data_IF_080005032716
#
_entry.id   IF_080005032716
#
_cell.length_a   1.000
_cell.length_b   1.000
_cell.length_c   1.000
_cell.angle_alpha   90.00
_cell.angle_beta   90.00
_cell.angle_gamma   90.00
#
_symmetry.space_group_name_H-M   'P 1'
#
loop_
_entity.id
_entity.type
_entity.pdbx_description
1 polymer ?
#
# COMPACT_ATOMS: atom_id res chain seq x y z
N UNK A 1 -2.50 14.72 -7.27
CA UNK A 1 -1.81 13.71 -5.90
C UNK A 1 -1.55 13.06 -6.46
N UNK A 2 0.18 12.39 -6.04
CA UNK A 2 0.62 10.93 -6.55
C UNK A 2 0.57 9.98 -5.49
N UNK A 3 0.53 8.74 -5.41
CA UNK A 3 0.58 7.59 -4.63
C UNK A 3 2.17 6.95 -4.84
N UNK A 4 2.60 7.56 -3.90
CA UNK A 4 4.17 6.72 -3.85
C UNK A 4 3.85 5.27 -2.93
N UNK A 5 4.60 4.42 -3.64
CA UNK A 5 4.52 3.05 -2.48
C UNK A 5 5.73 3.20 -1.47
N UNK A 6 5.75 2.58 -0.56
CA UNK A 6 6.77 3.02 0.87
C UNK A 6 7.46 1.61 0.92
N UNK A 7 7.08 0.09 0.50
CA UNK A 7 7.94 -0.96 1.14
C UNK A 7 8.32 -1.58 2.34
N UNK A 8 6.40 -1.44 3.20
CA UNK A 8 7.04 -1.83 4.13
C UNK A 8 7.59 -3.04 5.29
N UNK A 9 7.17 -3.97 4.20
CA UNK A 9 8.02 -5.54 4.36
C UNK A 9 8.72 -5.95 3.52
N UNK A 10 9.21 -4.93 2.08
CA UNK A 10 9.73 -5.25 0.73
C UNK A 10 10.60 -6.05 0.76
N UNK A 11 10.77 -7.59 0.20
CA UNK A 11 11.63 -8.63 0.29
C UNK A 11 11.75 -9.62 1.82
N UNK A 12 10.67 -9.15 2.27
CA UNK A 12 10.50 -9.79 3.62
C UNK A 12 9.89 -11.34 3.43
N UNK A 13 11.19 -12.11 3.41
CA UNK A 13 10.38 -13.78 3.12
C UNK A 13 10.79 -14.89 3.85
N UNK A 14 10.55 -14.03 5.14
CA UNK A 14 10.45 -14.84 6.30
C UNK A 14 8.74 -15.56 6.72
N UNK A 15 8.77 -16.78 7.01
CA UNK A 15 7.31 -17.70 7.52
C UNK A 15 7.43 -16.58 9.47
N UNK A 16 6.43 -16.43 9.55
CA UNK A 16 5.87 -15.74 9.99
C UNK A 16 6.14 -16.28 11.70
N UNK A 17 6.42 -15.86 12.56
CA UNK A 17 6.90 -16.88 13.73
C UNK A 17 5.50 -16.53 15.06
N UNK A 18 4.96 -16.93 15.52
CA UNK A 18 3.41 -17.59 16.20
C UNK A 18 3.45 -16.23 17.18
N UNK A 19 4.72 -15.31 17.37
CA UNK A 19 4.29 -14.48 18.08
C UNK A 19 4.48 -13.28 17.61
N UNK A 20 4.94 -13.39 16.20
CA UNK A 20 4.41 -11.92 15.46
C UNK A 20 2.87 -11.94 14.49
N UNK A 21 2.80 -13.50 14.53
CA UNK A 21 1.19 -13.89 13.94
C UNK A 21 0.13 -13.43 15.15
N UNK A 22 0.37 -13.60 16.17
CA UNK A 22 -0.81 -12.75 17.53
C UNK A 22 0.19 -11.13 17.54
N UNK A 23 1.01 -11.00 17.07
CA UNK A 23 1.23 -9.49 17.24
C UNK A 23 0.35 -8.90 15.96
N UNK A 24 0.39 -9.18 14.78
CA UNK A 24 -0.30 -8.57 14.28
C UNK A 24 -1.85 -8.86 13.87
N UNK A 25 -2.21 -9.97 14.55
CA UNK A 25 -3.63 -10.10 15.10
C UNK A 25 -3.94 -9.11 16.14
N UNK A 26 -3.92 -8.91 16.95
CA UNK A 26 -3.82 -7.91 18.24
C UNK A 26 -4.02 -6.48 17.70
N UNK A 27 -2.82 -6.36 16.60
CA UNK A 27 -3.05 -4.88 15.81
C UNK A 27 -4.39 -4.79 14.90
N UNK A 28 -4.10 -6.01 14.07
CA UNK A 28 -5.42 -5.25 13.33
C UNK A 28 -6.53 -5.25 13.90
N UNK A 29 -7.10 -5.84 15.31
CA UNK A 29 -8.24 -5.76 16.13
C UNK A 29 -8.32 -4.47 16.58
N UNK A 30 -6.84 -4.03 17.32
CA UNK A 30 -7.04 -2.01 17.25
C UNK A 30 -7.35 -1.41 15.65
N UNK A 31 -6.74 -1.55 14.80
CA UNK A 31 -6.86 -0.67 14.01
C UNK A 31 -8.91 -1.16 13.30
N UNK A 32 -9.30 -2.17 13.48
CA UNK A 32 -10.48 -2.20 13.12
C UNK A 32 -11.47 -1.62 14.38
N UNK A 33 -11.33 -1.28 15.33
CA UNK A 33 -11.72 -1.11 16.30
C UNK A 33 -11.83 0.48 16.05
N UNK A 34 -10.46 1.09 16.02
CA UNK A 34 -10.67 2.96 15.99
C UNK A 34 -11.14 3.21 14.83
N UNK A 35 -11.13 2.49 13.58
CA UNK A 35 -11.43 3.03 12.11
C UNK A 35 -12.54 2.51 11.88
N UNK A 36 -12.72 1.32 12.28
CA UNK A 36 -14.61 0.88 11.71
C UNK A 36 -14.13 0.25 10.34
N UNK A 37 -12.90 -0.15 10.12
CA UNK A 37 -12.53 -1.16 8.71
C UNK A 37 -12.98 -2.40 9.23
N UNK A 38 -13.23 -3.38 8.41
CA UNK A 38 -12.93 -4.83 8.45
C UNK A 38 -12.25 -5.91 8.10
N UNK A 39 -11.63 -6.04 9.43
CA UNK A 39 -10.96 -7.23 9.16
C UNK A 39 -11.51 -8.81 9.11
N UNK A 40 -10.66 -9.76 8.42
CA UNK A 40 -10.47 -11.21 8.71
C UNK A 40 -9.21 -11.45 9.26
N UNK A 41 -8.92 -12.76 9.81
CA UNK A 41 -8.16 -13.19 10.27
C UNK A 41 -8.08 -14.44 9.94
N UNK A 42 -8.25 -15.14 8.94
CA UNK A 42 -8.05 -16.43 8.64
C UNK A 42 -6.55 -16.28 7.93
N UNK A 43 -6.18 -15.28 7.23
CA UNK A 43 -4.93 -15.64 6.76
C UNK A 43 -4.02 -15.67 7.30
N UNK A 44 -3.75 -15.58 8.82
CA UNK A 44 -3.02 -15.64 9.90
C UNK A 44 -3.18 -17.03 10.29
N UNK A 45 -3.66 -17.73 9.61
CA UNK A 45 -3.62 -19.46 10.08
C UNK A 45 -3.28 -20.04 8.88
N UNK A 46 -3.50 -19.45 7.42
CA UNK A 46 -2.24 -20.03 7.01
C UNK A 46 -0.87 -19.77 7.19
N UNK A 47 -0.34 -21.68 7.23
CA UNK A 47 1.21 -22.03 7.37
C UNK A 47 1.74 -21.99 6.21
N UNK A 48 2.90 -21.03 6.49
CA UNK A 48 3.42 -21.13 5.24
C UNK A 48 3.34 -19.48 4.78
N UNK A 49 2.73 -18.67 5.36
CA UNK A 49 2.43 -17.47 4.65
C UNK A 49 3.45 -16.27 4.82
N UNK A 50 3.80 -15.28 3.59
CA UNK A 50 4.84 -14.37 3.89
C UNK A 50 4.32 -13.16 3.65
N UNK A 51 4.24 -12.63 4.86
CA UNK A 51 4.30 -10.93 4.88
C UNK A 51 5.20 -10.15 4.39
N UNK A 52 5.12 -10.59 2.69
CA UNK A 52 6.24 -9.74 1.72
C UNK A 52 5.02 -8.85 1.03
N UNK A 53 5.31 -7.31 1.02
CA UNK A 53 4.68 -6.61 0.76
C UNK A 53 5.20 -5.81 -0.60
N UNK A 54 6.03 -5.95 -1.30
CA UNK A 54 6.58 -5.40 -2.73
C UNK A 54 5.77 -6.02 -3.53
N UNK A 55 5.10 -6.94 -4.02
CA UNK A 55 4.10 -7.52 -4.32
C UNK A 55 3.32 -6.23 -4.82
N UNK A 56 2.33 -6.17 -3.72
CA UNK A 56 1.30 -5.57 -3.30
C UNK A 56 1.50 -4.27 -3.87
N UNK A 57 2.70 -3.64 -3.62
CA UNK A 57 3.67 -1.95 -3.89
C UNK A 57 3.55 -2.02 -5.42
N UNK A 58 4.23 -2.91 -6.09
CA UNK A 58 4.07 -3.54 -7.30
C UNK A 58 3.05 -3.39 -8.27
N UNK A 59 1.76 -4.08 -7.84
CA UNK A 59 0.27 -4.13 -8.22
C UNK A 59 0.21 -2.81 -8.82
N UNK A 60 0.48 -1.73 -7.82
CA UNK A 60 0.08 -0.85 -7.78
C UNK A 60 1.05 -0.21 -8.64
N UNK A 61 1.67 0.34 -8.62
CA UNK A 61 2.87 1.02 -9.92
C UNK A 61 2.47 -0.06 -11.09
N UNK A 62 1.72 -1.31 -11.20
CA UNK A 62 1.82 -1.46 -12.25
C UNK A 62 0.18 -0.90 -12.78
N UNK A 63 -0.63 -0.71 -12.27
CA UNK A 63 -2.15 -0.14 -12.98
C UNK A 63 -1.63 1.72 -12.53
N UNK A 64 -0.76 1.97 -12.04
CA UNK A 64 -0.77 3.60 -12.63
C UNK A 64 0.13 3.36 -13.71
N UNK A 65 0.91 2.65 -14.33
CA UNK A 65 1.75 2.73 -16.00
C UNK A 65 0.72 2.08 -16.79
N UNK A 66 -0.31 1.16 -16.60
CA UNK A 66 -1.30 1.17 -17.40
C UNK A 66 -2.53 1.81 -17.28
N UNK A 67 -2.88 2.19 -16.48
CA UNK A 67 -4.15 3.36 -16.45
C UNK A 67 -4.04 4.71 -15.25
N UNK A 68 -3.54 5.17 -15.45
CA UNK A 68 -2.81 6.28 -15.18
C UNK A 68 -4.47 7.23 -14.19
N UNK A 69 -4.50 7.37 -12.95
CA UNK A 69 -5.03 7.79 -11.88
C UNK A 69 -6.01 6.79 -11.65
N UNK A 70 -6.08 5.07 -11.56
CA UNK A 70 -6.59 4.37 -11.42
C UNK A 70 -6.07 3.95 -10.00
N UNK A 71 -5.15 4.17 -9.43
CA UNK A 71 -4.29 3.32 -8.56
C UNK A 71 -4.50 3.31 -7.59
N UNK A 72 -5.14 4.63 -6.94
CA UNK A 72 -6.13 4.74 -5.38
C UNK A 72 -6.96 3.96 -5.36
N UNK A 73 -8.08 3.68 -6.53
CA UNK A 73 -9.14 2.91 -5.68
C UNK A 73 -8.71 1.41 -5.90
N UNK A 74 -7.95 1.11 -7.17
CA UNK A 74 -7.18 -0.08 -7.42
C UNK A 74 -6.43 -0.52 -5.44
N UNK A 75 -5.46 0.68 -5.19
CA UNK A 75 -4.87 -0.05 -4.20
C UNK A 75 -5.89 0.25 -2.94
N UNK A 76 -6.55 0.70 -2.75
CA UNK A 76 -8.10 0.71 -1.86
C UNK A 76 -8.56 -0.87 -1.59
N UNK A 77 -9.00 -1.25 -3.62
CA UNK A 77 -9.56 -2.38 -3.46
C UNK A 77 -8.59 -3.91 -3.05
N UNK A 78 -7.68 -3.57 -3.30
CA UNK A 78 -6.68 -4.92 -3.55
C UNK A 78 -5.93 -4.91 -1.26
N UNK A 79 -5.85 -4.04 -0.80
CA UNK A 79 -6.45 -4.19 0.83
C UNK A 79 -7.35 -4.26 1.08
N UNK A 80 -8.70 -4.02 0.45
CA UNK A 80 -9.72 -4.62 1.05
C UNK A 80 -10.05 -6.14 0.63
N UNK A 81 -9.68 -6.43 -0.53
CA UNK A 81 -9.33 -8.03 -0.78
C UNK A 81 -8.59 -8.82 0.41
N UNK A 82 -6.91 -8.14 0.89
CA UNK A 82 -6.53 -8.71 1.67
C UNK A 82 -7.23 -8.71 3.02
N UNK A 83 -7.23 -7.95 3.77
CA UNK A 83 -7.76 -7.23 5.22
C UNK A 83 -9.49 -8.02 5.30
N UNK A 84 -10.09 -7.58 3.94
CA UNK A 84 -11.53 -7.88 4.68
C UNK A 84 -12.02 -9.13 3.51
N UNK A 85 -11.39 -9.69 2.64
CA UNK A 85 -11.77 -10.20 1.99
C UNK A 85 -10.82 -11.57 2.07
N UNK A 86 -9.86 -11.84 2.64
CA UNK A 86 -8.45 -12.77 3.12
C UNK A 86 -8.26 -13.37 1.81
N UNK A 87 -8.25 -12.34 0.72
CA UNK A 87 -7.17 -12.74 -0.60
C UNK A 87 -5.90 -12.82 -0.40
N UNK A 88 -5.22 -13.89 -0.87
CA UNK A 88 -3.58 -14.11 -0.69
C UNK A 88 -2.87 -13.06 -1.64
N UNK A 89 -2.29 -12.08 -1.17
CA UNK A 89 -1.37 -11.31 -1.77
C UNK A 89 0.15 -12.18 -2.44
N UNK A 90 0.25 -13.17 -2.03
CA UNK A 90 1.15 -13.81 -2.38
C UNK A 90 1.30 -14.45 -3.79
N UNK A 91 -0.29 -14.53 -4.32
CA UNK A 91 -0.69 -14.86 -5.66
C UNK A 91 -1.03 -13.57 -6.69
N UNK A 92 0.35 -13.47 -7.81
CA UNK A 92 -0.18 -12.55 -8.97
C UNK A 92 -1.51 -12.46 -9.69
N UNK A 93 -2.08 -13.77 -9.32
CA UNK A 93 -3.43 -13.75 -9.92
C UNK A 93 -4.41 -12.99 -9.11
N UNK A 94 -4.17 -12.82 -8.16
CA UNK A 94 -5.66 -11.79 -7.53
C UNK A 94 -5.35 -9.98 -7.60
N UNK A 95 -3.96 -10.25 -7.86
CA UNK A 95 -4.02 -8.31 -8.25
C UNK A 95 -4.64 -8.49 -10.10
N UNK A 96 -3.93 -9.49 -10.81
CA UNK A 96 -4.56 -9.61 -11.95
C UNK A 96 -6.04 -9.47 -12.45
N UNK A 97 -6.79 -10.16 -11.57
CA UNK A 97 -8.39 -10.18 -11.11
C UNK A 97 -8.88 -9.13 -11.01
N UNK A 98 -8.17 -8.59 -9.80
CA UNK A 98 -9.01 -7.15 -9.10
C UNK A 98 -8.38 -5.77 -10.15
N UNK A 99 -7.35 -6.24 -11.14
CA UNK A 99 -7.03 -5.12 -12.14
C UNK A 99 -8.40 -5.35 -13.01
N UNK A 100 -8.85 -6.47 -13.07
CA UNK A 100 -10.11 -6.33 -14.42
C UNK A 100 -11.09 -4.92 -14.55
N UNK A 101 -11.54 -4.91 -13.13
CA UNK A 101 -12.68 -3.86 -12.68
C UNK A 101 -11.89 -2.62 -13.02
N UNK A 102 -11.31 -2.40 -13.58
CA UNK A 102 -10.54 -1.31 -13.92
C UNK A 102 -10.27 -1.12 -15.48
N UNK A 103 -11.04 -2.44 -16.05
CA UNK A 103 -10.41 -2.49 -17.64
C UNK A 103 -8.92 -2.75 -17.57
N UNK A 104 -8.67 -3.68 -16.99
CA UNK A 104 -7.28 -3.54 -17.32
C UNK A 104 -7.11 -5.04 -17.84
N UNK A 105 -6.55 -5.88 -18.83
CA UNK A 105 -6.38 -6.91 -19.48
C UNK A 105 -5.64 -7.47 -18.31
N UNK A 106 -6.25 -9.29 -18.12
CA UNK A 106 -5.22 -10.23 -17.07
C UNK A 106 -3.62 -10.35 -17.13
N UNK A 107 -3.76 -10.59 -18.63
CA UNK A 107 -2.80 -11.14 -19.05
C UNK A 107 -1.60 -9.73 -19.40
N UNK A 108 -1.66 -8.94 -19.97
CA UNK A 108 -1.52 -7.50 -20.18
C UNK A 108 -0.83 -7.03 -18.30
N UNK A 109 -1.42 -7.20 -17.53
CA UNK A 109 -0.93 -7.01 -16.24
C UNK A 109 -0.30 -7.47 -15.27
N UNK A 110 -0.35 -9.22 -15.74
CA UNK A 110 0.76 -9.59 -15.44
C UNK A 110 2.20 -9.69 -16.05
N UNK A 111 1.91 -9.33 -17.52
CA UNK A 111 3.56 -8.89 -18.37
C UNK A 111 3.84 -7.85 -18.08
N UNK A 112 3.21 -6.86 -17.57
CA UNK A 112 4.11 -5.55 -17.06
C UNK A 112 4.34 -5.56 -15.30
N UNK A 113 3.60 -6.21 -14.45
CA UNK A 113 3.96 -6.46 -13.44
C UNK A 113 4.95 -7.55 -12.93
N UNK A 114 5.19 -8.21 -14.16
CA UNK A 114 6.28 -9.01 -13.92
C UNK A 114 7.79 -8.06 -14.81
N UNK A 115 7.47 -7.08 -15.36
CA UNK A 115 8.67 -6.55 -16.30
C UNK A 115 9.46 -6.08 -15.15
N UNK A 116 10.72 -5.84 -15.73
CA UNK A 116 11.73 -5.48 -14.91
C UNK A 116 12.05 -3.90 -14.88
N UNK A 117 11.18 -3.30 -15.79
CA UNK A 117 11.18 -1.82 -15.38
C UNK A 117 10.04 -1.50 -14.57
N UNK A 118 8.77 -2.52 -14.44
CA UNK A 118 8.11 -2.29 -13.20
C UNK A 118 8.68 -2.38 -11.72
N UNK A 119 9.72 -3.22 -12.02
CA UNK A 119 10.33 -3.48 -10.66
C UNK A 119 11.23 -2.59 -10.20
N UNK A 120 12.06 -2.36 -11.35
CA UNK A 120 12.65 -0.67 -11.14
C UNK A 120 11.95 0.45 -10.49
N UNK A 121 10.77 0.88 -10.71
CA UNK A 121 10.03 1.81 -10.87
C UNK A 121 9.30 1.34 -9.26
N UNK A 122 9.09 0.64 -8.62
CA UNK A 122 9.08 0.03 -7.55
C UNK A 122 9.94 0.53 -7.14
N UNK A 123 11.08 0.05 -6.87
CA UNK A 123 12.40 0.44 -6.11
C UNK A 123 12.82 1.89 -5.83
N UNK A 124 12.08 2.31 -7.36
CA UNK A 124 12.53 4.42 -6.81
C UNK A 124 11.58 4.68 -6.16
N UNK A 125 9.96 4.52 -6.16
CA UNK A 125 9.42 4.69 -5.14
C UNK A 125 9.60 4.51 -3.55
N UNK A 126 10.71 3.36 -3.50
CA UNK A 126 10.43 3.54 -1.73
C UNK A 126 12.50 3.97 -1.66
N UNK A 127 12.66 4.34 -2.79
CA UNK A 127 14.26 4.95 -2.33
C UNK A 127 13.87 6.59 -2.29
N UNK A 128 12.60 6.88 -2.78
CA UNK A 128 12.32 8.38 -3.04
C UNK A 128 11.48 8.60 -1.30
N UNK A 129 10.86 7.52 -1.29
CA UNK A 129 10.00 7.43 0.11
C UNK A 129 11.29 7.73 1.16
N UNK A 130 12.41 6.90 1.25
CA UNK A 130 13.51 7.01 2.27
C UNK A 130 13.97 8.13 2.02
N UNK A 131 14.55 8.83 0.93
CA UNK A 131 14.84 10.28 0.87
C UNK A 131 14.46 11.46 1.23
N UNK A 132 12.81 11.15 1.07
CA UNK A 132 12.35 12.51 2.05
C UNK A 132 12.46 12.16 3.58
N UNK A 133 12.75 11.35 4.01
CA UNK A 133 13.08 11.23 5.31
C UNK A 133 11.71 10.56 6.22
N UNK A 134 10.63 9.76 5.34
CA UNK A 134 9.38 9.05 5.50
C UNK A 134 9.81 7.70 6.15
N UNK A 135 9.81 8.03 7.78
CA UNK A 135 9.99 6.27 8.30
C UNK A 135 8.82 5.91 8.60
N UNK A 136 7.54 6.16 8.29
CA UNK A 136 6.37 5.75 8.97
C UNK A 136 5.52 6.01 8.04
N UNK A 137 4.55 4.73 8.24
CA UNK A 137 3.07 4.84 7.52
C UNK A 137 1.98 5.08 7.88
N UNK A 138 0.81 5.91 7.09
CA UNK A 138 0.89 6.32 6.30
C UNK A 138 1.82 7.80 6.29
N UNK A 139 1.79 8.20 5.60
CA UNK A 139 2.78 9.89 5.46
C UNK A 139 2.15 10.64 4.18
N UNK A 140 1.76 12.16 4.23
CA UNK A 140 1.33 12.88 3.12
C UNK A 140 2.25 13.90 3.49
N UNK A 141 2.89 13.93 2.24
CA UNK A 141 3.81 15.20 2.13
C UNK A 141 3.11 16.28 0.61
N UNK A 142 3.34 17.46 1.44
CA UNK A 142 2.90 18.53 0.58
C UNK A 142 4.36 19.44 -0.37
N UNK A 143 4.29 19.83 -1.68
CA UNK A 143 4.76 20.27 -2.41
C UNK A 143 4.27 21.06 -3.11
N UNK A 144 5.08 22.33 -3.30
CA UNK A 144 5.36 23.63 -3.95
C UNK A 144 6.31 24.05 -4.36
N UNK A 145 6.31 25.19 -4.85
CA UNK A 145 8.15 25.80 -5.31
C UNK A 145 8.75 26.20 -4.20
N UNK A 146 8.80 26.24 -2.97
CA UNK A 146 8.99 26.54 -1.68
C UNK A 146 10.37 24.85 -1.66
N UNK A 147 9.61 23.76 -1.98
CA UNK A 147 9.96 23.21 -1.15
C UNK A 147 9.14 21.19 -0.83
N UNK A 148 9.24 20.80 -0.32
CA UNK A 148 8.60 19.47 -0.04
C UNK A 148 8.28 19.75 2.26
N UNK A 149 7.42 19.08 2.03
CA UNK A 149 6.98 19.30 3.75
C UNK A 149 5.86 18.42 4.10
N UNK A 150 6.07 17.70 5.37
CA UNK A 150 5.47 16.39 5.38
C UNK A 150 4.12 17.46 6.29
N UNK A 151 2.40 16.98 6.11
CA UNK A 151 1.42 16.89 6.15
C UNK A 151 1.20 16.32 7.81
N UNK A 152 1.19 14.82 7.90
CA UNK A 152 1.14 14.05 8.85
C UNK A 152 2.01 12.91 8.48
N UNK A 153 2.76 12.38 9.45
CA UNK A 153 3.72 11.16 9.53
C UNK A 153 2.79 10.02 10.48
N UNK A 154 2.25 9.19 10.33
CA UNK A 154 1.39 8.19 10.60
C UNK A 154 -0.23 8.75 10.60
N UNK A 155 -1.40 7.84 11.09
CA UNK A 155 -2.32 8.06 11.00
C UNK A 155 -3.55 9.30 11.82
N UNK A 156 -4.11 10.36 11.21
CA UNK A 156 -4.89 11.10 12.08
C UNK A 156 -5.86 11.42 11.16
N UNK A 157 -6.91 11.68 11.92
CA UNK A 157 -8.38 11.73 11.40
C UNK A 157 -8.24 13.24 10.33
N UNK A 158 -9.33 13.45 9.31
CA UNK A 158 -9.11 14.53 8.43
C UNK A 158 -9.01 15.96 8.64
N UNK A 159 -10.38 16.16 10.21
CA UNK A 159 -10.23 16.96 11.20
C UNK A 159 -8.89 17.61 11.40
N UNK A 160 -8.02 17.17 11.85
CA UNK A 160 -6.57 17.29 12.28
C UNK A 160 -5.62 17.88 11.42
N UNK A 161 -6.00 17.60 9.89
CA UNK A 161 -5.12 17.65 8.74
C UNK A 161 -5.70 19.35 7.98
N UNK A 162 -7.01 19.70 8.28
CA UNK A 162 -7.50 20.59 7.73
C UNK A 162 -6.57 22.28 7.79
N UNK A 163 -6.17 22.33 9.02
CA UNK A 163 -5.84 23.53 9.22
C UNK A 163 -4.10 23.49 8.89
N UNK A 164 -3.01 22.78 8.80
CA UNK A 164 -2.42 22.67 8.32
C UNK A 164 -1.68 22.41 7.14
N UNK A 165 -3.10 21.63 6.59
CA UNK A 165 -3.02 22.00 4.59
C UNK A 165 -3.49 23.35 4.45
N UNK A 166 -4.17 24.07 5.42
CA UNK A 166 -4.75 25.58 4.98
C UNK A 166 -3.67 26.18 5.08
N UNK A 167 -2.99 26.31 6.38
CA UNK A 167 -1.55 26.55 6.59
C UNK A 167 -0.90 26.44 5.21
N UNK A 168 -0.50 25.57 5.20
CA UNK A 168 0.73 25.11 3.66
C UNK A 168 -0.19 26.00 2.34
N UNK A 169 -1.59 26.11 1.96
CA UNK A 169 -2.38 26.62 0.94
C UNK A 169 -2.03 28.24 0.59
N UNK A 170 -1.92 29.08 2.26
CA UNK A 170 -2.13 30.55 2.28
C UNK A 170 -0.32 31.22 2.18
N UNK A 171 0.39 30.32 2.12
CA UNK A 171 1.50 30.57 2.24
C UNK A 171 2.27 30.98 1.00
#
# INVERSE_FOLDING_TARGET
MRLVVGGLHAGDNCIQTPERIQFLRDHWKEIGDRSGQAFKFDILENEGWHYETERCCRAVVTVRKLKPGSEYPYFANIQAGFYAENKDTNSDDMFADAATEYGIDRDEFLNVMNAEDTRQETAADFQWSRSTGVNGFPTVLVKDEKGLAALTMGYQPLEALEAPLQGWIDS
#
